data_IF_946865641172
#
_entry.id   IF_946865641172
#
_cell.length_a   1.000
_cell.length_b   1.000
_cell.length_c   1.000
_cell.angle_alpha   90.00
_cell.angle_beta   90.00
_cell.angle_gamma   90.00
#
_symmetry.space_group_name_H-M   'P 1'
#
loop_
_entity.id
_entity.type
_entity.pdbx_description
1 polymer ?
#
# COMPACT_ATOMS: atom_id res chain seq x y z
N UNK A 1 4.02 -5.82 -10.23
CA UNK A 1 3.18 -5.09 -10.91
C UNK A 1 3.67 -3.39 -10.89
N UNK A 2 2.40 -2.79 -9.39
CA UNK A 2 2.11 -1.40 -9.32
C UNK A 2 4.03 -0.87 -9.42
N UNK A 3 4.45 -1.35 -8.54
CA UNK A 3 5.95 -0.50 -8.32
C UNK A 3 7.05 -0.79 -10.00
N UNK A 4 6.72 -1.19 -10.51
CA UNK A 4 6.93 -1.41 -11.99
C UNK A 4 6.13 -0.18 -13.07
N UNK A 5 4.95 -0.16 -12.64
CA UNK A 5 4.04 0.91 -13.48
C UNK A 5 4.11 2.19 -12.72
N UNK A 6 4.72 2.41 -11.82
CA UNK A 6 5.14 4.02 -10.72
C UNK A 6 6.66 3.87 -11.48
N UNK A 7 7.27 3.33 -11.50
CA UNK A 7 8.53 3.17 -12.74
C UNK A 7 7.99 4.14 -14.23
N UNK A 8 7.59 3.41 -14.78
CA UNK A 8 7.17 3.38 -15.80
C UNK A 8 6.38 4.83 -16.61
N UNK A 9 5.34 5.48 -14.81
CA UNK A 9 4.95 6.78 -14.60
C UNK A 9 5.76 7.50 -14.59
N UNK A 10 6.77 7.82 -13.80
CA UNK A 10 7.73 8.67 -13.20
C UNK A 10 8.58 8.68 -14.98
N UNK A 11 8.66 7.63 -15.66
CA UNK A 11 9.42 8.21 -17.13
C UNK A 11 8.60 8.49 -18.60
N UNK A 12 7.42 9.14 -17.90
CA UNK A 12 6.44 9.35 -19.13
C UNK A 12 6.22 8.53 -20.20
N UNK A 13 6.57 7.37 -19.64
CA UNK A 13 6.21 6.09 -20.57
C UNK A 13 4.62 6.03 -21.63
N UNK A 14 4.52 5.99 -22.67
CA UNK A 14 3.24 5.99 -23.43
C UNK A 14 2.31 4.71 -22.95
N UNK A 15 1.75 4.54 -22.97
CA UNK A 15 0.67 2.99 -22.74
C UNK A 15 0.98 1.96 -23.69
N UNK A 16 1.75 2.09 -24.79
CA UNK A 16 2.30 1.17 -25.29
C UNK A 16 3.61 0.55 -24.95
N UNK A 17 4.08 1.50 -24.48
CA UNK A 17 5.66 1.26 -23.60
C UNK A 17 5.40 1.22 -22.55
N UNK A 18 4.23 1.14 -21.95
CA UNK A 18 3.40 1.13 -20.15
C UNK A 18 3.91 -1.18 -20.18
N UNK A 19 2.66 -1.15 -21.82
CA UNK A 19 2.24 -2.84 -21.71
C UNK A 19 3.98 -3.19 -22.24
N UNK A 20 4.44 -3.21 -23.02
CA UNK A 20 5.89 -3.60 -23.37
C UNK A 20 7.37 -3.57 -22.03
N UNK A 21 7.11 -2.67 -21.45
CA UNK A 21 8.34 -2.77 -20.02
C UNK A 21 7.23 -3.61 -19.29
N UNK A 22 6.03 -3.72 -18.91
CA UNK A 22 5.39 -4.34 -17.93
C UNK A 22 5.76 -6.16 -18.30
N UNK A 23 5.77 -6.38 -19.70
CA UNK A 23 5.76 -7.78 -19.84
C UNK A 23 7.43 -8.26 -20.05
N UNK A 24 8.62 -7.28 -20.53
CA UNK A 24 9.49 -7.10 -20.33
C UNK A 24 9.52 -8.29 -18.94
N UNK A 25 9.70 -6.81 -17.66
CA UNK A 25 9.63 -6.83 -16.32
C UNK A 25 8.96 -8.26 -15.29
N UNK A 26 8.26 -8.87 -15.78
CA UNK A 26 7.49 -9.55 -15.36
C UNK A 26 7.78 -11.10 -15.30
N UNK A 27 8.27 -11.69 -13.71
CA UNK A 27 8.66 -12.79 -13.90
C UNK A 27 8.24 -13.88 -14.68
N UNK A 28 8.88 -14.93 -15.13
CA UNK A 28 8.97 -16.07 -16.18
C UNK A 28 7.30 -16.95 -16.27
N UNK A 29 6.56 -17.14 -15.07
CA UNK A 29 5.01 -17.50 -15.06
C UNK A 29 3.98 -16.50 -15.92
N UNK A 30 4.42 -15.16 -15.56
CA UNK A 30 3.41 -13.92 -15.84
C UNK A 30 3.40 -14.20 -17.36
N UNK A 31 5.22 -14.07 -17.53
CA UNK A 31 5.66 -13.62 -18.97
C UNK A 31 5.02 -14.96 -20.15
N UNK A 32 5.39 -15.77 -19.55
CA UNK A 32 4.91 -17.49 -20.50
C UNK A 32 3.37 -17.15 -20.63
N UNK A 33 2.37 -17.11 -19.44
CA UNK A 33 0.87 -16.40 -19.52
C UNK A 33 0.57 -15.64 -20.86
N UNK A 34 1.37 -14.20 -20.57
CA UNK A 34 0.88 -13.32 -21.14
C UNK A 34 1.20 -14.03 -22.61
N UNK A 35 2.47 -14.65 -23.22
CA UNK A 35 2.72 -15.02 -24.53
C UNK A 35 1.70 -15.79 -24.89
N UNK A 36 1.19 -16.56 -23.91
CA UNK A 36 -0.59 -17.22 -24.71
C UNK A 36 -1.55 -16.76 -24.75
N UNK A 37 -1.69 -15.70 -23.69
CA UNK A 37 -2.83 -14.90 -24.74
C UNK A 37 -2.47 -14.03 -26.07
N UNK A 38 -1.10 -13.74 -25.74
CA UNK A 38 -0.83 -12.85 -27.50
C UNK A 38 -1.04 -13.62 -28.85
N UNK A 39 -0.64 -15.08 -28.50
CA UNK A 39 -0.72 -15.99 -29.48
C UNK A 39 -2.27 -16.38 -29.73
N UNK A 40 -3.37 -15.98 -28.93
CA UNK A 40 -4.89 -16.47 -29.24
C UNK A 40 -5.68 -14.99 -29.22
N UNK A 41 -5.15 -13.86 -29.41
CA UNK A 41 -5.62 -13.02 -29.50
C UNK A 41 -5.16 -12.15 -30.67
N UNK A 42 -5.68 -11.38 -31.16
CA UNK A 42 -5.68 -10.11 -32.52
C UNK A 42 -4.74 -9.00 -32.08
N UNK A 43 -3.10 -8.75 -32.64
CA UNK A 43 -2.84 -7.55 -32.52
C UNK A 43 -3.39 -6.72 -31.92
N UNK A 44 -4.65 -5.71 -32.93
CA UNK A 44 -5.36 -4.87 -32.78
C UNK A 44 -6.12 -4.59 -31.67
N UNK A 45 -6.63 -5.67 -30.64
CA UNK A 45 -7.26 -6.22 -29.52
C UNK A 45 -6.20 -6.11 -28.24
N UNK A 46 -5.21 -6.16 -28.31
CA UNK A 46 -4.24 -6.22 -27.17
C UNK A 46 -3.41 -4.76 -27.22
N UNK A 47 -4.33 -4.04 -26.25
CA UNK A 47 -3.88 -2.71 -25.88
C UNK A 47 -3.99 -3.07 -24.29
N UNK A 48 -3.28 -1.53 -23.75
CA UNK A 48 -2.88 -1.37 -22.03
C UNK A 48 -4.20 -1.60 -21.27
N UNK A 49 -5.17 -1.31 -21.86
CA UNK A 49 -6.51 -2.06 -20.81
C UNK A 49 -7.11 -3.37 -20.98
N UNK A 50 -6.45 -4.46 -22.13
CA UNK A 50 -6.74 -5.19 -22.18
C UNK A 50 -5.60 -6.01 -21.19
N UNK A 51 -4.38 -5.91 -21.49
CA UNK A 51 -3.45 -6.34 -20.59
C UNK A 51 -3.91 -6.22 -18.86
N UNK A 52 -4.51 -4.91 -18.50
CA UNK A 52 -4.74 -4.38 -16.93
C UNK A 52 -5.46 -5.86 -17.03
N UNK A 53 -6.74 -5.77 -17.66
CA UNK A 53 -8.10 -6.74 -17.23
C UNK A 53 -7.60 -8.33 -17.24
N UNK A 54 -6.70 -8.54 -18.17
CA UNK A 54 -6.65 -9.89 -18.77
C UNK A 54 -5.82 -10.03 -17.20
N UNK A 55 -4.65 -9.51 -16.87
CA UNK A 55 -3.43 -9.66 -16.04
C UNK A 55 -4.42 -9.10 -14.40
N UNK A 56 -5.51 -8.75 -14.37
CA UNK A 56 -5.73 -8.61 -12.98
C UNK A 56 -6.94 -10.17 -12.41
N UNK A 57 -7.51 -10.31 -13.81
CA UNK A 57 -8.25 -11.65 -14.18
C UNK A 57 -7.46 -12.82 -13.83
N UNK A 58 -5.88 -12.57 -13.94
CA UNK A 58 -4.87 -14.16 -13.69
C UNK A 58 -4.51 -14.06 -12.79
N UNK A 59 -3.83 -13.02 -12.07
CA UNK A 59 -3.19 -13.30 -10.96
C UNK A 59 -3.60 -12.12 -10.07
N UNK A 60 -4.67 -11.07 -9.65
CA UNK A 60 -4.97 -10.34 -8.96
C UNK A 60 -6.86 -10.49 -9.37
N UNK A 61 -6.49 -12.12 -8.86
CA UNK A 61 -8.41 -12.68 -9.05
C UNK A 61 -9.36 -11.65 -7.56
N UNK A 62 -10.23 -12.02 -7.79
CA UNK A 62 -11.39 -11.56 -6.22
C UNK A 62 -11.04 -12.24 -5.50
N UNK A 63 -10.26 -12.84 -4.97
CA UNK A 63 -9.83 -13.76 -3.54
C UNK A 63 -8.26 -12.94 -3.11
N UNK A 64 -7.77 -12.60 -4.30
CA UNK A 64 -6.44 -11.13 -4.15
C UNK A 64 -7.25 -9.82 -3.22
N UNK A 65 -7.88 -9.30 -3.89
CA UNK A 65 -8.69 -8.42 -3.28
C UNK A 65 -9.38 -8.33 -1.65
N UNK A 66 -10.08 -9.12 -1.92
CA UNK A 66 -10.47 -9.95 -0.84
C UNK A 66 -9.49 -10.26 0.69
N UNK A 67 -8.82 -10.99 0.20
CA UNK A 67 -7.14 -11.16 0.70
C UNK A 67 -6.58 -9.56 1.21
N UNK A 68 -6.66 -8.82 0.14
CA UNK A 68 -5.86 -7.49 0.95
C UNK A 68 -7.15 -6.53 1.96
N UNK A 69 -7.74 -6.63 1.38
CA UNK A 69 -9.21 -6.46 2.19
C UNK A 69 -8.91 -6.78 3.86
N UNK A 70 -9.09 -7.97 3.96
CA UNK A 70 -8.79 -9.04 5.25
C UNK A 70 -7.24 -8.41 5.61
N UNK A 71 -6.33 -8.47 5.31
CA UNK A 71 -5.15 -7.51 5.39
C UNK A 71 -5.41 -6.44 5.95
N UNK A 72 -5.66 -5.86 5.29
CA UNK A 72 -6.27 -4.07 5.88
C UNK A 72 -7.26 -4.01 7.39
N UNK A 73 -8.29 -4.73 7.45
CA UNK A 73 -8.70 -4.95 8.48
C UNK A 73 -8.01 -5.34 9.89
N UNK A 74 -6.98 -6.11 9.71
CA UNK A 74 -5.80 -7.07 10.78
C UNK A 74 -4.83 -6.39 10.85
N UNK A 75 -4.68 -5.19 9.98
CA UNK A 75 -3.18 -4.39 9.81
C UNK A 75 -3.27 -3.88 11.25
N UNK A 76 -1.83 -3.70 11.43
CA UNK A 76 -1.53 -3.23 13.10
C UNK A 76 0.00 -2.61 12.63
N UNK A 77 0.28 -1.49 13.42
CA UNK A 77 1.87 -0.77 13.36
C UNK A 77 2.56 -2.14 13.63
N UNK A 78 2.63 -3.03 14.47
CA UNK A 78 3.99 -3.86 15.36
C UNK A 78 4.43 -2.85 15.20
N UNK A 79 6.16 -3.81 14.83
CA UNK A 79 7.60 -3.30 14.96
C UNK A 79 7.75 -2.47 14.03
N UNK A 80 6.92 -1.69 12.68
CA UNK A 80 7.31 -0.82 12.28
C UNK A 80 7.27 0.54 12.62
N UNK A 81 8.27 1.21 12.05
CA UNK A 81 8.00 2.73 12.19
C UNK A 81 6.45 3.46 11.59
N UNK A 82 6.04 4.41 12.23
CA UNK A 82 4.92 5.21 11.25
C UNK A 82 4.88 5.57 10.34
N UNK A 83 6.42 5.74 9.26
CA UNK A 83 6.24 5.82 8.26
C UNK A 83 6.15 4.88 7.32
N UNK A 84 6.57 3.80 7.65
CA UNK A 84 6.44 2.12 7.10
C UNK A 84 4.98 1.63 7.25
N UNK A 85 4.41 1.79 8.48
CA UNK A 85 2.78 1.54 8.60
C UNK A 85 2.23 2.63 8.08
N UNK A 86 2.43 3.74 7.48
CA UNK A 86 1.39 4.66 6.84
C UNK A 86 1.93 4.13 5.22
N UNK A 87 2.74 3.64 4.94
CA UNK A 87 3.13 3.37 3.24
C UNK A 87 2.19 2.24 3.02
N UNK A 88 2.32 0.79 3.84
CA UNK A 88 1.58 -0.28 3.93
C UNK A 88 -0.17 -0.31 4.26
N UNK A 89 -0.35 0.93 5.21
CA UNK A 89 -2.04 1.30 5.52
C UNK A 89 -2.66 1.81 4.05
N UNK A 90 -1.70 2.97 3.65
CA UNK A 90 -1.92 3.34 2.83
C UNK A 90 -1.95 2.75 1.24
N UNK A 91 -1.58 1.80 1.27
CA UNK A 91 -1.51 1.00 -0.25
C UNK A 91 -2.64 -0.41 0.31
N UNK A 92 -2.76 -0.90 1.10
CA UNK A 92 -4.19 -1.48 0.87
C UNK A 92 -5.38 -1.20 1.40
N UNK A 93 -4.99 0.45 1.72
CA UNK A 93 -6.56 1.10 1.73
C UNK A 93 -7.61 1.40 0.51
N UNK A 94 -6.64 0.93 -0.65
CA UNK A 94 -7.14 1.27 -1.82
C UNK A 94 -8.26 -0.16 -1.76
N UNK A 95 -7.88 -1.23 -1.11
CA UNK A 95 -8.97 -2.51 -1.38
C UNK A 95 -10.40 -2.36 -0.31
N UNK A 96 -10.02 -1.28 0.54
CA UNK A 96 -10.79 -1.34 1.51
C UNK A 96 -11.77 0.19 1.53
N UNK A 97 -12.19 0.49 0.75
CA UNK A 97 -12.39 2.12 0.42
C UNK A 97 -13.50 2.36 1.44
N UNK A 98 -14.87 1.10 1.08
CA UNK A 98 -15.49 1.16 2.29
C UNK A 98 -16.14 1.14 3.07
N UNK A 99 -14.47 1.20 3.97
CA UNK A 99 -14.32 1.17 5.74
C UNK A 99 -13.34 2.31 5.91
N UNK A 100 -12.73 2.91 4.99
CA UNK A 100 -12.05 4.32 4.78
C UNK A 100 -12.47 5.53 3.88
N UNK A 101 -13.86 5.57 3.98
CA UNK A 101 -14.78 6.38 2.94
C UNK A 101 -14.61 7.25 3.47
N UNK A 102 -14.12 8.26 4.55
CA UNK A 102 -13.93 9.48 5.00
C UNK A 102 -12.57 9.77 6.09
N UNK A 103 -12.20 10.90 5.52
CA UNK A 103 -10.79 11.54 6.09
C UNK A 103 -10.69 10.89 7.87
N UNK A 104 -12.03 10.91 8.31
CA UNK A 104 -12.63 10.23 9.80
C UNK A 104 -12.11 9.41 9.87
N UNK A 105 -13.01 7.89 9.01
CA UNK A 105 -12.90 6.67 8.81
C UNK A 105 -11.54 6.37 8.96
N UNK A 106 -10.61 6.82 7.83
CA UNK A 106 -9.29 6.86 7.40
C UNK A 106 -8.26 6.67 8.91
N UNK A 107 -8.35 8.37 9.41
CA UNK A 107 -7.60 8.64 10.55
C UNK A 107 -8.23 7.98 11.85
N UNK A 108 -9.59 7.31 12.07
CA UNK A 108 -10.00 6.14 13.15
C UNK A 108 -9.14 4.87 13.19
N UNK A 109 -9.26 4.43 11.91
CA UNK A 109 -8.58 2.91 11.19
C UNK A 109 -7.01 3.16 11.59
N UNK A 110 -6.17 4.44 11.25
CA UNK A 110 -5.13 4.01 11.07
C UNK A 110 -4.77 4.29 12.68
N UNK A 111 -5.28 4.96 13.58
CA UNK A 111 -5.16 5.23 15.04
C UNK A 111 -5.42 3.73 15.63
N UNK A 112 -6.58 3.18 15.63
CA UNK A 112 -6.51 1.62 16.05
C UNK A 112 -5.94 0.72 15.64
N UNK A 113 -4.54 1.06 14.24
CA UNK A 113 -3.48 -0.07 14.68
C UNK A 113 -2.70 0.45 14.79
N UNK A 114 -2.41 1.31 15.77
CA UNK A 114 -0.96 2.18 16.45
C UNK A 114 -0.96 0.71 17.57
N UNK A 115 0.49 0.65 18.15
CA UNK A 115 0.97 0.35 19.07
C UNK A 115 0.63 1.17 20.28
N UNK A 116 0.08 0.16 21.04
CA UNK A 116 -0.42 1.15 22.77
C UNK A 116 0.29 2.33 23.05
N UNK A 117 2.14 2.03 23.32
CA UNK A 117 2.76 3.01 23.42
C UNK A 117 2.85 4.76 22.47
N UNK A 118 1.61 4.38 21.02
CA UNK A 118 1.61 5.49 20.50
C UNK A 118 0.41 6.02 19.82
N UNK A 119 -0.99 5.07 20.74
CA UNK A 119 -2.31 5.58 20.61
C UNK A 119 -2.08 6.83 22.17
N UNK A 120 -2.59 7.72 21.13
CA UNK A 120 -2.37 9.13 21.92
C UNK A 120 -3.65 8.86 23.20
N UNK A 121 -3.28 8.84 24.26
CA UNK A 121 -3.74 8.72 25.78
C UNK A 121 -4.56 10.57 25.54
N UNK A 122 -5.36 10.57 25.54
CA UNK A 122 -6.34 11.67 25.95
C UNK A 122 -7.39 11.91 25.44
N UNK A 123 -7.42 11.83 23.99
CA UNK A 123 -8.35 12.54 22.70
C UNK A 123 -8.74 11.61 21.09
N UNK A 124 -9.49 10.42 21.97
CA UNK A 124 -9.59 9.43 20.77
C UNK A 124 -10.38 9.77 19.76
N UNK A 125 -10.34 11.38 19.62
CA UNK A 125 -11.43 12.18 18.63
C UNK A 125 -10.87 12.91 18.10
N UNK A 126 -9.14 13.53 18.24
CA UNK A 126 -9.00 14.94 18.07
C UNK A 126 -8.24 15.32 16.48
N UNK A 127 -8.00 13.96 16.25
CA UNK A 127 -7.58 14.40 14.77
C UNK A 127 -8.12 13.74 13.51
N UNK A 128 -9.34 14.50 13.10
CA UNK A 128 -10.20 14.06 12.23
C UNK A 128 -9.31 14.08 10.75
N UNK A 129 -8.26 14.60 10.59
CA UNK A 129 -7.12 14.79 9.38
C UNK A 129 -5.62 13.65 9.27
N UNK A 130 -6.16 12.89 8.53
CA UNK A 130 -5.18 11.74 8.43
C UNK A 130 -3.53 12.02 8.07
N UNK A 131 -3.42 13.12 7.83
CA UNK A 131 -2.03 13.75 7.74
C UNK A 131 -1.83 14.48 8.82
N UNK A 132 -2.40 15.67 9.68
CA UNK A 132 -1.83 15.84 10.70
C UNK A 132 -1.94 14.70 11.89
N UNK A 133 -2.40 13.30 11.90
CA UNK A 133 -2.37 12.42 12.51
C UNK A 133 -1.24 11.71 13.02
N UNK A 134 -0.43 11.68 11.46
CA UNK A 134 -0.02 10.85 11.49
C UNK A 134 1.58 11.91 11.82
N UNK A 135 1.90 12.80 11.94
CA UNK A 135 2.68 13.92 11.94
C UNK A 135 2.93 13.98 13.52
N UNK A 136 2.13 14.14 13.91
CA UNK A 136 1.97 13.94 15.45
C UNK A 136 2.10 12.29 15.65
N UNK A 137 2.05 11.49 15.46
CA UNK A 137 2.72 10.16 15.24
C UNK A 137 3.61 9.95 15.56
N UNK A 138 4.70 10.59 14.55
CA UNK A 138 6.07 10.33 13.89
C UNK A 138 6.25 11.50 14.98
N UNK A 139 6.27 12.52 15.66
CA UNK A 139 7.09 13.67 16.68
C UNK A 139 7.00 12.67 17.86
N UNK A 140 5.76 11.70 18.14
CA UNK A 140 5.81 11.15 19.31
C UNK A 140 6.78 9.73 19.42
N UNK A 141 6.69 9.06 18.39
CA UNK A 141 7.42 7.80 18.13
C UNK A 141 9.19 8.17 18.23
N UNK A 142 9.89 9.42 17.98
CA UNK A 142 11.06 10.16 18.16
C UNK A 142 11.16 10.71 19.15
N UNK A 143 10.20 11.21 19.98
CA UNK A 143 10.78 11.30 21.39
C UNK A 143 10.51 9.81 22.33
N UNK A 144 10.24 9.37 22.47
CA UNK A 144 10.04 7.98 22.98
C UNK A 144 11.28 7.35 22.51
N UNK A 145 11.88 7.15 21.24
CA UNK A 145 13.03 6.70 20.69
C UNK A 145 14.35 7.32 21.52
N UNK A 146 14.22 8.82 21.37
CA UNK A 146 15.42 9.13 22.16
C UNK A 146 15.35 9.33 23.55
N UNK A 147 14.38 9.17 24.34
CA UNK A 147 13.84 8.93 25.92
C UNK A 147 14.37 7.84 26.09
N UNK A 148 14.29 6.61 25.20
CA UNK A 148 14.59 4.96 25.68
C UNK A 148 16.14 5.01 25.62
N UNK A 149 16.58 5.55 24.35
CA UNK A 149 18.32 6.13 24.10
C UNK A 149 18.97 6.49 25.45
N UNK A 150 18.25 7.83 26.16
CA UNK A 150 19.16 8.21 27.12
C UNK A 150 19.23 7.52 27.98
N UNK A 151 17.70 6.63 28.59
CA UNK A 151 17.74 5.73 30.07
C UNK A 151 18.97 4.58 29.79
N UNK A 152 19.07 3.76 28.64
CA UNK A 152 20.07 3.14 28.44
C UNK A 152 21.65 3.74 28.68
N UNK A 153 21.75 4.64 28.48
CA UNK A 153 22.86 5.58 28.54
C UNK A 153 23.52 5.55 30.03
N UNK A 154 22.70 5.83 30.87
CA UNK A 154 22.71 5.92 32.23
C UNK A 154 22.82 4.76 32.84
N UNK A 155 22.42 3.55 32.87
CA UNK A 155 22.69 2.53 33.26
C UNK A 155 24.20 1.81 32.46
N UNK A 156 24.42 2.16 31.30
CA UNK A 156 26.29 1.67 31.84
C UNK A 156 27.15 3.08 32.44
#
# INVERSE_FOLDING_TARGET
METTEHILDYLDCTLEQKLKGIVFLSRDDAYRWWQSIVRGTLPECIDWAYFQVAFQGKFVGPFYEEVCRLEFIELKQGGMTISEYKVEFLWLSRYATSIVASEQEKSFHFQEGLRYGLKVQGASHQERVFVALVEKTKIIEEIKRVKHKKNQKQRD
#
